data_IF_412912412041
#
_entry.id   IF_412912412041
#
_cell.length_a   1.000
_cell.length_b   1.000
_cell.length_c   1.000
_cell.angle_alpha   90.00
_cell.angle_beta   90.00
_cell.angle_gamma   90.00
#
_symmetry.space_group_name_H-M   'P 1'
#
loop_
_entity.id
_entity.type
_entity.pdbx_description
1 polymer ?
#
# COMPACT_ATOMS: atom_id res chain seq x y z
N UNK A 1 -7.94 17.64 0.58
CA UNK A 1 -7.96 19.13 0.79
C UNK A 1 -8.11 20.01 0.30
N UNK A 2 -9.20 20.56 -0.50
CA UNK A 2 -10.15 21.16 -0.61
C UNK A 2 -11.11 21.57 0.55
N UNK A 3 -10.72 21.85 1.71
CA UNK A 3 -11.33 22.27 2.99
C UNK A 3 -11.80 20.86 3.33
N UNK A 4 -11.88 19.46 3.13
CA UNK A 4 -12.78 18.38 3.90
C UNK A 4 -11.58 18.29 4.86
N UNK A 5 -12.09 17.64 6.24
CA UNK A 5 -11.15 17.20 6.96
C UNK A 5 -10.38 16.02 6.97
N UNK A 6 -9.26 16.29 7.07
CA UNK A 6 -8.75 14.22 6.51
C UNK A 6 -9.04 13.50 7.78
N UNK A 7 -9.69 12.43 7.57
CA UNK A 7 -10.22 11.21 8.52
C UNK A 7 -9.16 10.39 8.84
N UNK A 8 -8.79 10.24 10.09
CA UNK A 8 -7.56 9.31 10.53
C UNK A 8 -8.04 8.48 11.48
N UNK A 9 -8.37 6.74 11.12
CA UNK A 9 -7.92 6.16 12.30
C UNK A 9 -6.36 5.93 13.28
N UNK A 10 -5.60 6.66 14.42
CA UNK A 10 -4.61 6.28 15.00
C UNK A 10 -4.85 5.05 15.51
N UNK A 11 -3.53 4.17 15.48
CA UNK A 11 -3.06 3.37 16.49
C UNK A 11 -1.55 3.94 17.36
N UNK A 12 -1.83 4.28 19.04
CA UNK A 12 -0.52 4.82 18.88
C UNK A 12 0.46 3.50 19.15
N UNK A 13 1.51 4.02 19.53
CA UNK A 13 2.57 2.90 19.35
C UNK A 13 2.80 2.22 21.08
N UNK A 14 3.26 0.58 20.65
CA UNK A 14 2.99 0.31 21.85
C UNK A 14 4.37 0.64 23.00
N UNK A 15 5.24 1.07 22.53
CA UNK A 15 6.50 1.58 23.45
C UNK A 15 6.06 2.91 23.91
N UNK A 16 6.84 3.31 25.37
CA UNK A 16 6.75 4.58 25.83
C UNK A 16 7.66 5.48 24.85
N UNK A 17 8.88 5.28 23.72
CA UNK A 17 9.05 5.74 22.78
C UNK A 17 8.78 5.45 21.92
N UNK A 18 8.19 6.45 20.59
CA UNK A 18 7.81 6.07 18.70
C UNK A 18 9.15 6.12 18.19
N UNK A 19 9.07 4.74 17.65
CA UNK A 19 9.95 4.39 16.81
C UNK A 19 10.04 5.15 14.98
N UNK A 20 8.66 5.56 15.01
CA UNK A 20 8.61 6.40 13.57
C UNK A 20 7.07 6.62 13.25
N UNK A 21 6.86 6.74 12.14
CA UNK A 21 5.01 6.93 11.69
C UNK A 21 5.06 5.73 10.31
N UNK A 22 3.81 5.13 10.54
CA UNK A 22 3.40 4.48 9.44
C UNK A 22 1.89 4.36 9.38
N UNK A 23 2.08 4.98 7.76
CA UNK A 23 0.73 5.84 7.22
C UNK A 23 -0.33 4.61 6.18
N UNK A 24 -1.32 3.88 6.48
CA UNK A 24 -2.03 3.39 5.98
C UNK A 24 -3.15 3.69 4.51
N UNK A 25 -2.86 3.33 3.18
CA UNK A 25 -3.58 3.75 2.41
C UNK A 25 -4.50 2.37 1.85
N UNK A 26 -6.14 2.68 2.29
CA UNK A 26 -6.86 1.21 1.62
C UNK A 26 -7.31 1.61 0.06
N UNK A 27 -8.00 0.65 0.22
CA UNK A 27 -8.31 0.00 -1.46
C UNK A 27 -9.70 0.80 -1.36
N UNK A 28 -9.67 1.03 -3.30
CA UNK A 28 -10.84 1.57 -3.61
C UNK A 28 -11.82 0.86 -2.94
N UNK A 29 -13.01 2.16 -2.38
CA UNK A 29 -14.50 1.72 -1.35
C UNK A 29 -14.09 1.19 0.21
N UNK A 30 -13.08 1.47 0.19
CA UNK A 30 -12.75 0.79 1.59
C UNK A 30 -12.56 2.49 2.50
N UNK A 31 -12.07 2.52 3.42
CA UNK A 31 -12.28 3.35 4.76
C UNK A 31 -11.34 3.29 5.73
N UNK A 32 -11.20 4.45 6.66
CA UNK A 32 -9.94 3.99 7.75
C UNK A 32 -10.25 3.47 8.84
N UNK A 33 -11.32 2.42 9.06
CA UNK A 33 -11.84 1.05 9.60
C UNK A 33 -11.03 -0.06 8.50
N UNK A 34 -10.46 -0.37 7.46
CA UNK A 34 -9.62 -1.15 6.64
C UNK A 34 -8.35 -0.94 7.38
N UNK A 35 -7.41 -2.36 7.00
CA UNK A 35 -6.09 -2.76 7.47
C UNK A 35 -5.68 -2.33 9.00
N UNK A 36 -6.50 -2.76 9.55
CA UNK A 36 -6.87 -2.55 10.67
C UNK A 36 -5.88 -3.67 11.56
N UNK A 37 -5.70 -4.96 11.24
CA UNK A 37 -4.46 -5.38 11.43
C UNK A 37 -2.91 -5.25 10.96
N UNK A 38 -3.04 -4.40 9.95
CA UNK A 38 -1.67 -3.84 9.76
C UNK A 38 -0.89 -3.01 10.61
N UNK A 39 -2.32 -1.92 11.20
CA UNK A 39 -1.84 -0.87 11.70
C UNK A 39 -1.64 -1.56 13.59
N UNK A 40 -2.43 -2.02 13.51
CA UNK A 40 -1.74 -2.99 14.88
C UNK A 40 -0.85 -3.93 15.03
N UNK A 41 -0.25 -3.86 13.95
CA UNK A 41 0.85 -4.99 13.89
C UNK A 41 2.19 -3.95 13.82
N UNK A 42 1.97 -2.45 13.15
CA UNK A 42 3.24 -1.39 12.92
C UNK A 42 2.91 -0.90 14.65
N UNK A 43 1.53 -0.46 14.96
CA UNK A 43 2.13 0.04 16.59
C UNK A 43 2.63 -0.95 17.28
N UNK A 44 2.29 -2.20 17.32
CA UNK A 44 2.87 -3.23 18.19
C UNK A 44 4.68 -3.07 18.18
N UNK A 45 4.81 -2.78 17.03
CA UNK A 45 6.54 -2.92 16.55
C UNK A 45 7.36 -1.45 16.83
N UNK A 46 6.50 -0.43 17.67
CA UNK A 46 6.65 0.90 17.86
C UNK A 46 6.24 1.95 17.40
N UNK A 47 5.60 1.87 15.89
CA UNK A 47 5.38 2.65 15.04
C UNK A 47 3.86 3.77 15.44
N UNK A 48 4.12 5.03 15.81
CA UNK A 48 2.76 5.64 15.48
C UNK A 48 1.98 5.13 14.15
N UNK A 49 1.10 4.71 14.15
CA UNK A 49 0.04 4.10 12.79
C UNK A 49 -0.96 4.58 12.93
N UNK A 50 -1.40 4.93 11.53
CA UNK A 50 -2.36 5.68 10.85
C UNK A 50 -3.03 4.93 9.59
N UNK A 51 -4.28 4.86 9.77
CA UNK A 51 -4.66 4.31 8.39
C UNK A 51 -5.75 5.70 8.42
N UNK A 52 -5.60 5.89 7.19
CA UNK A 52 -6.33 7.18 6.65
C UNK A 52 -7.48 6.96 5.51
N UNK A 53 -8.44 7.59 5.67
CA UNK A 53 -9.73 7.70 4.87
C UNK A 53 -9.62 8.59 3.70
N UNK A 54 -9.96 8.27 2.39
CA UNK A 54 -10.08 8.67 1.20
C UNK A 54 -11.26 9.19 0.55
N UNK A 55 -12.01 10.43 0.79
CA UNK A 55 -13.46 10.73 0.66
C UNK A 55 -13.95 10.50 -0.52
N UNK A 56 -12.62 10.74 -1.65
CA UNK A 56 -13.04 10.49 -3.05
C UNK A 56 -13.24 9.38 -3.78
N UNK A 57 -12.18 8.50 -2.68
CA UNK A 57 -12.30 6.88 -3.31
C UNK A 57 -13.12 6.29 -2.62
N UNK A 58 -13.41 6.20 -1.13
CA UNK A 58 -13.76 5.73 -0.43
C UNK A 58 -15.36 5.13 -0.59
N UNK A 59 -16.12 4.63 0.69
CA UNK A 59 -17.52 3.72 0.68
C UNK A 59 -18.71 4.55 0.09
N UNK A 60 -18.57 5.48 0.15
CA UNK A 60 -19.62 6.42 -0.79
C UNK A 60 -19.49 7.02 -2.19
N UNK A 61 -18.16 7.48 -2.33
CA UNK A 61 -17.89 7.51 -3.47
C UNK A 61 -17.96 5.99 -4.52
N UNK A 62 -17.13 5.21 -4.20
CA UNK A 62 -18.14 3.75 -5.14
C UNK A 62 -19.30 3.53 -5.04
N UNK A 63 -19.88 3.62 -3.89
CA UNK A 63 -21.72 3.42 -4.02
C UNK A 63 -21.99 4.05 -5.09
N UNK A 64 -21.64 5.53 -5.43
CA UNK A 64 -22.43 6.52 -6.01
C UNK A 64 -22.25 6.12 -7.48
N UNK A 65 -20.48 5.91 -7.47
CA UNK A 65 -20.22 5.38 -9.20
C UNK A 65 -21.09 4.23 -9.54
N UNK A 66 -20.99 3.17 -8.74
CA UNK A 66 -21.70 1.59 -8.70
C UNK A 66 -23.33 2.44 -9.10
N UNK A 67 -23.82 2.99 -8.36
CA UNK A 67 -25.42 3.48 -8.83
C UNK A 67 -25.29 4.09 -10.75
N UNK A 68 -24.93 4.58 -10.56
CA UNK A 68 -24.61 5.78 -11.87
C UNK A 68 -24.18 4.48 -12.83
N UNK A 69 -23.28 3.96 -12.89
CA UNK A 69 -22.62 3.04 -14.25
C UNK A 69 -22.46 1.22 -13.98
N UNK A 70 -23.32 1.03 -12.76
CA UNK A 70 -22.83 -0.50 -12.56
C UNK A 70 -21.48 -1.12 -11.95
N UNK A 71 -21.69 -2.27 -11.41
CA UNK A 71 -20.16 -2.15 -10.34
C UNK A 71 -19.10 -2.37 -11.15
N UNK A 72 -18.91 -2.92 -12.25
CA UNK A 72 -17.80 -2.98 -13.10
C UNK A 72 -17.04 -1.65 -13.27
N UNK A 73 -17.75 -0.83 -14.10
CA UNK A 73 -17.75 0.58 -14.58
C UNK A 73 -17.55 1.04 -13.90
N UNK A 74 -18.22 1.29 -12.50
CA UNK A 74 -18.07 1.92 -11.55
C UNK A 74 -16.44 1.93 -10.82
N UNK A 75 -16.31 0.91 -10.90
CA UNK A 75 -15.06 0.21 -10.01
C UNK A 75 -14.05 1.03 -10.90
N UNK A 76 -14.18 0.55 -12.09
CA UNK A 76 -13.25 0.79 -13.64
C UNK A 76 -12.79 2.42 -13.40
N UNK A 77 -13.71 3.18 -13.41
CA UNK A 77 -13.84 4.92 -13.61
C UNK A 77 -12.83 5.15 -12.36
N UNK A 78 -13.16 4.85 -10.97
CA UNK A 78 -12.57 5.23 -9.65
C UNK A 78 -11.49 5.08 -9.66
N UNK A 79 -11.17 3.43 -10.20
CA UNK A 79 -9.14 2.78 -10.26
C UNK A 79 -8.58 3.98 -10.94
N UNK A 80 -9.36 4.37 -12.41
CA UNK A 80 -8.41 5.54 -13.22
C UNK A 80 -8.52 6.98 -12.38
N UNK A 81 -9.05 7.34 -11.82
CA UNK A 81 -9.35 9.04 -11.64
C UNK A 81 -8.31 9.54 -11.19
N UNK A 82 -7.46 10.51 -12.18
CA UNK A 82 -6.83 11.54 -11.60
C UNK A 82 -7.00 12.30 -10.48
N UNK A 83 -7.97 12.92 -10.54
CA UNK A 83 -8.79 13.56 -9.19
C UNK A 83 -8.75 12.72 -7.97
N UNK A 84 -9.26 11.75 -7.67
CA UNK A 84 -9.02 10.81 -6.17
C UNK A 84 -7.75 10.19 -5.91
N UNK A 85 -6.14 10.00 -6.79
CA UNK A 85 -5.25 9.73 -6.94
C UNK A 85 -4.61 11.41 -6.72
N UNK A 86 -5.01 12.51 -6.59
CA UNK A 86 -4.43 13.83 -6.35
C UNK A 86 -5.20 13.42 -4.93
N UNK A 87 -6.66 13.56 -4.34
CA UNK A 87 -6.99 14.01 -2.72
C UNK A 87 -5.92 12.71 -2.21
N UNK A 88 -5.87 11.46 -2.93
CA UNK A 88 -5.10 10.40 -2.08
C UNK A 88 -3.95 10.75 -1.52
N UNK A 89 -2.73 11.45 -2.96
CA UNK A 89 -1.60 12.06 -1.98
C UNK A 89 -1.56 13.27 -1.11
N UNK A 90 -2.57 13.94 -1.28
CA UNK A 90 -2.66 15.10 -0.57
C UNK A 90 -3.01 14.81 0.85
N UNK A 91 -4.12 14.16 1.31
CA UNK A 91 -4.59 13.16 2.24
C UNK A 91 -3.03 12.27 3.00
N UNK A 92 -2.25 11.56 1.94
CA UNK A 92 -1.04 10.75 2.60
C UNK A 92 -0.40 12.14 3.04
N UNK A 93 -0.02 12.78 2.47
CA UNK A 93 1.34 14.08 2.77
C UNK A 93 0.36 14.85 4.38
N UNK A 94 -0.67 15.31 4.46
CA UNK A 94 -1.24 15.61 5.28
C UNK A 94 -0.77 14.51 6.47
N UNK A 95 -1.34 13.02 6.74
CA UNK A 95 -1.25 12.46 7.23
C UNK A 95 0.10 12.00 7.84
N UNK A 96 1.32 11.94 7.19
CA UNK A 96 2.86 12.24 7.33
C UNK A 96 2.68 13.06 8.03
N UNK A 97 2.45 14.60 7.65
CA UNK A 97 2.39 15.84 8.76
C UNK A 97 2.00 15.64 10.20
N UNK A 98 0.90 15.01 10.12
CA UNK A 98 0.36 14.81 11.48
C UNK A 98 0.64 14.36 12.32
N UNK A 99 1.23 12.88 11.60
CA UNK A 99 1.64 11.29 12.73
C UNK A 99 3.03 12.16 12.86
N UNK A 100 3.79 12.91 11.83
CA UNK A 100 5.81 13.49 12.44
C UNK A 100 5.56 14.46 13.62
N UNK A 101 4.29 15.25 13.49
CA UNK A 101 3.92 15.75 14.95
C UNK A 101 4.36 15.54 16.31
N UNK A 102 3.85 14.36 15.81
CA UNK A 102 3.10 13.46 17.07
C UNK A 102 3.89 12.42 17.60
N UNK A 103 5.16 12.12 16.68
CA UNK A 103 6.04 11.25 16.98
C UNK A 103 7.51 11.68 16.25
N UNK A 104 8.66 11.53 17.24
CA UNK A 104 9.51 12.15 16.75
C UNK A 104 10.84 10.98 16.45
N UNK A 105 10.10 9.63 16.13
CA UNK A 105 10.98 8.69 15.26
C UNK A 105 11.27 8.96 14.14
N UNK A 106 12.49 8.48 13.26
CA UNK A 106 13.01 8.49 12.42
C UNK A 106 12.33 8.03 10.92
N UNK A 107 11.64 6.66 11.69
CA UNK A 107 11.28 5.69 10.46
C UNK A 107 9.90 6.63 10.30
N UNK A 108 10.03 6.40 8.46
CA UNK A 108 8.92 6.55 7.73
C UNK A 108 8.41 5.01 6.54
N UNK A 109 7.31 5.25 7.45
CA UNK A 109 6.46 3.79 6.14
C UNK A 109 5.42 4.07 5.45
N UNK A 110 5.31 3.94 3.99
CA UNK A 110 3.89 4.20 3.55
C UNK A 110 3.07 2.49 3.15
N UNK A 111 2.40 2.35 3.63
CA UNK A 111 2.05 0.92 2.98
C UNK A 111 0.44 1.37 2.52
N UNK A 112 0.31 0.27 1.39
CA UNK A 112 -1.50 0.55 0.93
C UNK A 112 -1.61 -0.46 0.36
N UNK A 113 -2.88 -1.02 0.11
CA UNK A 113 -3.64 -2.37 -0.74
C UNK A 113 -4.51 -2.04 -1.71
N UNK A 114 -4.49 -2.21 -3.11
CA UNK A 114 -5.07 -2.37 -4.03
C UNK A 114 -4.37 -0.68 -5.00
N UNK A 115 -6.07 0.18 -4.31
CA UNK A 115 -5.88 1.51 -5.33
C UNK A 115 -4.61 2.31 -4.15
N UNK A 116 -4.94 1.87 -2.56
CA UNK A 116 -4.07 2.11 -1.95
C UNK A 116 -2.38 1.85 -2.49
N UNK A 117 -2.30 0.89 -3.07
CA UNK A 117 -0.66 0.59 -3.33
C UNK A 117 -0.33 1.29 -4.47
N UNK A 118 -1.42 1.40 -5.64
CA UNK A 118 -1.27 2.46 -6.60
C UNK A 118 -0.65 3.82 -5.88
N UNK A 119 -1.43 4.51 -4.93
CA UNK A 119 -0.84 6.00 -4.56
C UNK A 119 0.45 5.28 -3.55
N UNK A 120 0.80 4.64 -3.13
CA UNK A 120 2.22 3.90 -2.43
C UNK A 120 3.37 4.07 -3.66
N UNK A 121 2.83 3.47 -4.98
CA UNK A 121 4.07 3.50 -5.78
C UNK A 121 4.04 5.04 -6.57
N UNK A 122 3.10 5.94 -7.03
CA UNK A 122 3.24 6.95 -7.06
C UNK A 122 3.76 7.67 -6.52
N UNK A 123 3.29 7.56 -4.90
CA UNK A 123 4.07 8.44 -3.63
C UNK A 123 5.98 8.47 -4.01
N UNK A 124 6.24 6.93 -3.95
CA UNK A 124 7.52 6.21 -4.53
C UNK A 124 8.17 7.04 -5.71
N UNK A 125 7.28 7.46 -6.68
CA UNK A 125 7.74 8.02 -8.30
C UNK A 125 7.04 7.09 -9.22
N UNK A 126 7.05 6.41 -9.20
CA UNK A 126 6.36 5.39 -10.42
C UNK A 126 5.08 6.40 -11.47
N UNK A 127 5.69 6.61 -12.71
CA UNK A 127 5.01 7.02 -13.87
C UNK A 127 3.94 6.98 -14.18
N UNK A 128 2.59 7.13 -14.26
CA UNK A 128 1.47 7.06 -14.57
C UNK A 128 0.84 7.51 -15.66
N UNK A 129 -0.46 6.93 -16.32
CA UNK A 129 -1.23 7.64 -16.82
C UNK A 129 -2.13 9.06 -16.82
N UNK A 130 -2.44 8.96 -15.34
CA UNK A 130 -3.26 10.02 -14.90
C UNK A 130 -2.49 11.30 -13.88
N UNK A 131 -1.22 11.45 -14.44
CA UNK A 131 -0.48 12.46 -14.28
C UNK A 131 -0.07 13.08 -12.97
N UNK A 132 -0.08 12.11 -11.75
CA UNK A 132 -0.10 12.65 -10.87
C UNK A 132 1.61 12.42 -10.23
N UNK A 133 1.77 12.96 -9.51
CA UNK A 133 3.66 13.09 -8.97
C UNK A 133 3.37 13.47 -7.46
N UNK A 134 3.95 12.00 -7.12
CA UNK A 134 3.96 12.05 -5.70
C UNK A 134 5.34 12.85 -4.89
N UNK A 135 5.93 13.18 -3.91
CA UNK A 135 6.78 13.54 -3.51
C UNK A 135 7.79 12.69 -2.54
N UNK A 136 8.04 11.46 -2.87
CA UNK A 136 9.27 10.73 -2.38
C UNK A 136 9.31 10.49 -1.37
N UNK A 137 8.31 10.72 0.15
CA UNK A 137 8.52 11.64 1.17
C UNK A 137 8.90 10.89 2.89
N UNK A 138 8.61 9.46 2.06
CA UNK A 138 8.92 8.17 2.87
C UNK A 138 10.13 7.20 2.47
N UNK A 139 10.95 6.66 4.31
CA UNK A 139 12.07 6.18 3.92
C UNK A 139 11.28 4.72 3.39
N UNK A 140 10.09 3.89 3.33
CA UNK A 140 10.08 2.36 2.92
C UNK A 140 8.81 2.69 2.59
N UNK A 141 8.53 2.08 1.28
CA UNK A 141 7.24 1.42 0.75
C UNK A 141 7.21 0.38 0.81
N UNK A 142 5.47 0.13 0.85
CA UNK A 142 5.00 -1.49 0.91
C UNK A 142 3.67 -1.53 0.12
N UNK A 143 3.71 -2.44 -0.54
CA UNK A 143 2.53 -2.18 -1.66
C UNK A 143 2.04 -3.68 -1.48
N UNK A 144 0.51 -3.93 -1.27
CA UNK A 144 0.03 -4.80 -1.04
C UNK A 144 -1.23 -5.33 -2.21
N UNK A 145 -1.03 -6.19 -3.12
CA UNK A 145 -1.94 -6.04 -4.63
C UNK A 145 -1.91 -5.32 -5.48
N UNK A 146 -0.26 -4.51 -5.78
CA UNK A 146 -0.30 -3.67 -6.52
C UNK A 146 -0.67 -3.84 -7.98
N UNK A 147 -1.18 -2.58 -8.78
CA UNK A 147 -1.05 -2.78 -10.20
C UNK A 147 0.03 -3.01 -11.04
N UNK A 148 -0.60 -3.96 -12.19
CA UNK A 148 0.40 -4.56 -13.14
C UNK A 148 0.97 -3.07 -14.36
N UNK A 149 1.12 -3.05 -15.76
CA UNK A 149 1.10 -2.32 -17.10
C UNK A 149 -0.23 -2.46 -17.06
N UNK A 150 -0.47 -1.42 -17.72
CA UNK A 150 -1.86 -1.05 -18.01
C UNK A 150 -1.93 0.77 -17.93
N UNK A 151 -3.57 1.10 -18.10
CA UNK A 151 -3.58 2.28 -18.57
C UNK A 151 -3.24 3.36 -17.41
N UNK A 152 -3.18 2.72 -15.79
CA UNK A 152 -2.56 3.55 -14.90
C UNK A 152 -1.09 3.32 -14.99
N UNK A 153 -0.67 1.91 -14.93
CA UNK A 153 0.69 2.35 -14.94
C UNK A 153 1.81 1.84 -16.19
N UNK A 154 2.33 2.39 -17.44
CA UNK A 154 2.49 2.57 -18.58
C UNK A 154 4.08 1.18 -18.31
N UNK A 155 4.43 0.83 -19.56
CA UNK A 155 5.30 0.03 -19.48
C UNK A 155 6.69 1.10 -18.93
N UNK A 156 7.28 0.35 -17.78
CA UNK A 156 8.72 1.35 -17.49
C UNK A 156 8.23 2.26 -16.19
N UNK A 157 7.00 2.14 -16.12
CA UNK A 157 6.56 3.54 -14.79
C UNK A 157 7.21 3.21 -13.74
N UNK A 158 7.65 2.45 -13.45
CA UNK A 158 8.96 2.07 -11.80
C UNK A 158 10.16 2.27 -11.69
N UNK A 159 10.82 2.24 -13.11
CA UNK A 159 12.02 2.51 -13.33
C UNK A 159 12.81 4.18 -12.23
N UNK A 160 11.98 4.28 -11.49
CA UNK A 160 12.62 5.65 -11.00
C UNK A 160 12.50 5.60 -9.44
N UNK A 161 11.84 4.40 -9.11
CA UNK A 161 11.82 4.15 -7.53
C UNK A 161 12.72 3.50 -7.07
N UNK A 162 13.71 4.64 -6.25
CA UNK A 162 15.22 4.23 -5.89
C UNK A 162 14.63 3.70 -4.39
N UNK A 163 13.86 4.51 -3.44
CA UNK A 163 13.79 3.75 -2.02
C UNK A 163 13.44 2.05 -2.15
N UNK A 164 13.78 1.54 -0.59
CA UNK A 164 13.10 0.72 -0.52
C UNK A 164 11.85 0.17 -0.61
N UNK A 165 11.14 -0.67 -1.23
CA UNK A 165 9.66 -1.32 -1.71
C UNK A 165 10.00 -3.27 -1.32
N UNK A 166 8.87 -3.10 -0.57
CA UNK A 166 7.92 -4.74 -0.31
C UNK A 166 6.88 -4.29 -1.73
N UNK A 167 6.69 -5.62 -2.36
CA UNK A 167 5.25 -5.88 -3.20
C UNK A 167 4.93 -7.13 -2.59
N UNK A 168 3.77 -7.45 -2.43
CA UNK A 168 3.18 -8.22 -1.95
C UNK A 168 1.81 -8.91 -2.90
N UNK A 169 1.87 -9.69 -3.09
CA UNK A 169 0.34 -10.13 -3.76
C UNK A 169 0.64 -12.06 -3.38
N UNK A 170 -0.68 -12.90 -4.13
CA UNK A 170 -1.17 -14.11 -4.00
C UNK A 170 -0.78 -14.89 -5.41
N UNK A 171 -1.39 -16.28 -4.98
CA UNK A 171 -1.21 -16.88 -6.32
C UNK A 171 -3.00 -16.77 -6.30
N UNK A 172 -4.00 -16.03 -5.54
CA UNK A 172 -4.99 -16.06 -6.25
C UNK A 172 -5.55 -14.82 -6.61
N UNK A 173 -4.35 -13.85 -6.12
CA UNK A 173 -5.00 -12.45 -6.30
C UNK A 173 -4.83 -12.03 -7.76
N UNK A 174 -6.31 -12.24 -8.48
CA UNK A 174 -6.25 -11.94 -9.42
C UNK A 174 -7.00 -10.33 -9.91
N UNK A 175 -6.49 -9.74 -11.01
CA UNK A 175 -7.37 -8.45 -11.08
C UNK A 175 -8.48 -8.01 -11.54
N UNK A 176 -9.06 -6.86 -11.74
CA UNK A 176 -10.46 -6.74 -11.82
C UNK A 176 -10.78 -7.13 -13.26
N UNK A 177 -11.41 -7.82 -13.96
CA UNK A 177 -11.40 -8.46 -15.52
C UNK A 177 -10.75 -10.02 -15.70
N UNK A 178 -10.42 -10.61 -14.82
CA UNK A 178 -10.10 -12.06 -14.03
C UNK A 178 -8.14 -12.09 -14.53
N UNK A 179 -8.14 -10.83 -14.72
CA UNK A 179 -6.59 -11.43 -15.35
C UNK A 179 -5.62 -11.50 -14.17
N UNK A 180 -4.42 -12.58 -14.47
CA UNK A 180 -3.61 -13.68 -13.98
C UNK A 180 -3.01 -12.13 -12.85
N UNK A 181 -2.72 -12.97 -11.68
CA UNK A 181 -2.13 -12.53 -10.36
C UNK A 181 -0.72 -12.14 -10.91
N UNK A 182 -0.08 -12.98 -11.33
CA UNK A 182 1.15 -12.28 -12.53
C UNK A 182 1.30 -11.61 -12.78
N UNK A 183 0.61 -10.26 -13.30
CA UNK A 183 0.76 -9.49 -13.62
C UNK A 183 0.77 -8.15 -12.57
N UNK A 184 0.33 -8.57 -11.09
CA UNK A 184 1.00 -7.75 -10.42
C UNK A 184 2.59 -7.52 -9.71
N UNK A 185 3.26 -8.59 -10.55
CA UNK A 185 4.51 -8.64 -10.21
C UNK A 185 5.77 -7.67 -11.08
N UNK A 186 4.64 -6.93 -11.91
CA UNK A 186 5.27 -6.11 -12.99
C UNK A 186 5.84 -4.79 -12.26
N UNK A 187 5.17 -4.29 -10.72
CA UNK A 187 6.29 -3.43 -10.43
C UNK A 187 7.46 -3.63 -10.24
N UNK A 188 7.84 -4.96 -9.24
CA UNK A 188 9.08 -5.40 -8.64
C UNK A 188 9.79 -5.52 -10.12
N UNK A 189 9.64 -6.00 -11.06
CA UNK A 189 10.24 -6.29 -12.31
C UNK A 189 11.03 -4.49 -12.82
N UNK A 190 9.87 -4.37 -12.58
CA UNK A 190 10.43 -2.94 -13.58
C UNK A 190 11.31 -2.23 -12.70
N UNK A 191 11.68 -2.00 -11.33
CA UNK A 191 11.86 -1.07 -10.64
C UNK A 191 13.79 -1.59 -10.51
N UNK A 192 14.58 -0.78 -10.44
CA UNK A 192 15.97 -0.96 -10.34
C UNK A 192 16.24 -1.17 -9.06
N UNK A 193 17.17 -2.22 -9.12
CA UNK A 193 17.96 -2.89 -7.84
C UNK A 193 18.55 -2.03 -6.48
N UNK A 194 17.74 -2.36 -5.53
CA UNK A 194 18.24 -1.49 -3.91
C UNK A 194 17.36 -1.95 -3.27
N UNK A 195 17.03 -3.16 -2.48
CA UNK A 195 16.54 -3.51 -1.62
C UNK A 195 14.62 -3.25 -1.78
N UNK A 196 14.64 -4.10 -2.78
CA UNK A 196 13.03 -4.51 -3.63
C UNK A 196 12.98 -5.63 -3.47
N UNK A 197 11.63 -6.25 -2.65
CA UNK A 197 11.57 -7.76 -2.51
C UNK A 197 10.12 -7.84 -3.37
N UNK A 198 9.51 -8.82 -3.96
CA UNK A 198 8.53 -9.16 -4.16
C UNK A 198 8.13 -10.48 -3.20
N UNK A 199 7.23 -10.47 -2.33
CA UNK A 199 6.32 -11.86 -1.75
C UNK A 199 5.17 -12.34 -2.21
N UNK A 200 4.82 -13.34 -2.76
CA UNK A 200 3.90 -14.41 -3.59
C UNK A 200 3.34 -14.99 -2.53
N UNK A 201 1.75 -14.96 -1.99
CA UNK A 201 1.66 -15.58 -0.52
C UNK A 201 0.71 -17.02 -1.89
N UNK A 202 1.14 -18.13 -1.18
CA UNK A 202 0.06 -18.93 -1.58
C UNK A 202 -1.17 -19.12 -1.13
N UNK A 203 -2.42 -18.67 -1.93
CA UNK A 203 -4.02 -19.05 -1.66
C UNK A 203 -4.23 -17.60 -1.62
N UNK A 204 -3.42 -16.81 -1.04
CA UNK A 204 -4.14 -15.67 -0.92
C UNK A 204 -4.72 -14.84 -2.33
N UNK A 205 -5.98 -14.07 -1.76
CA UNK A 205 -6.94 -13.78 -2.55
C UNK A 205 -6.77 -11.88 -2.32
N UNK A 206 -7.33 -11.03 -3.19
CA UNK A 206 -7.40 -9.84 -3.35
C UNK A 206 -7.96 -8.76 -2.01
N UNK A 207 -8.93 -9.63 -1.67
CA UNK A 207 -9.51 -9.34 -0.49
C UNK A 207 -8.96 -9.42 1.09
N UNK A 208 -7.86 -10.52 0.42
CA UNK A 208 -7.17 -10.86 1.92
C UNK A 208 -6.36 -9.69 2.74
N UNK A 209 -5.34 -9.27 1.80
CA UNK A 209 -4.73 -8.02 1.91
C UNK A 209 -5.39 -6.94 2.52
N UNK A 210 -7.05 -7.05 1.98
CA UNK A 210 -7.27 -5.64 2.88
C UNK A 210 -8.42 -5.76 4.21
N UNK A 211 -7.62 -6.99 4.68
CA UNK A 211 -8.31 -7.56 6.22
C UNK A 211 -9.55 -7.80 5.62
N UNK A 212 -10.40 -8.03 5.02
CA UNK A 212 -11.88 -8.38 4.25
C UNK A 212 -11.93 -9.79 4.05
N UNK A 213 -10.70 -10.43 3.71
CA UNK A 213 -11.08 -11.90 3.53
C UNK A 213 -11.58 -13.00 4.41
N UNK A 214 -10.97 -12.71 5.54
CA UNK A 214 -11.57 -13.81 6.60
C UNK A 214 -9.98 -14.66 6.67
N UNK A 215 -9.21 -14.67 6.39
CA UNK A 215 -7.76 -15.34 6.13
C UNK A 215 -6.48 -15.39 7.27
N UNK A 216 -7.06 -15.49 8.24
CA UNK A 216 -5.52 -14.99 9.57
C UNK A 216 -4.60 -15.48 9.14
N UNK A 217 -4.02 -16.76 8.62
CA UNK A 217 -2.96 -17.25 8.15
C UNK A 217 -2.22 -16.20 7.25
N UNK A 218 -3.08 -15.47 5.94
CA UNK A 218 -2.95 -14.55 5.09
C UNK A 218 -2.11 -13.43 5.65
N UNK A 219 -3.05 -13.05 6.59
CA UNK A 219 -2.76 -11.68 7.56
C UNK A 219 -1.03 -11.85 8.28
N UNK A 220 -1.43 -12.84 8.94
CA UNK A 220 0.22 -13.09 9.43
C UNK A 220 1.31 -13.24 8.44
N UNK A 221 1.02 -14.05 7.65
CA UNK A 221 2.39 -14.21 6.61
C UNK A 221 2.78 -12.89 6.34
N UNK A 222 1.96 -11.93 6.01
CA UNK A 222 2.24 -10.30 5.14
C UNK A 222 2.56 -9.86 6.51
N UNK A 223 1.90 -9.59 7.48
CA UNK A 223 3.00 -8.99 9.11
C UNK A 223 4.18 -9.56 9.13
N UNK A 224 4.84 -10.78 8.53
CA UNK A 224 5.40 -11.95 9.35
C UNK A 224 6.96 -11.03 8.24
N UNK A 225 5.83 -10.83 6.72
CA UNK A 225 7.03 -10.41 5.64
C UNK A 225 7.52 -8.77 5.42
N UNK A 226 5.88 -8.20 6.11
CA UNK A 226 6.81 -6.57 6.64
C UNK A 226 7.20 -6.74 7.47
N UNK A 227 7.50 -7.38 8.52
CA UNK A 227 8.37 -7.13 9.75
C UNK A 227 10.38 -7.65 9.05
N UNK A 228 10.08 -8.90 8.46
CA UNK A 228 11.09 -9.25 7.67
C UNK A 228 12.01 -7.89 7.25
N UNK A 229 11.07 -7.64 6.08
CA UNK A 229 11.61 -6.61 5.37
C UNK A 229 12.12 -5.19 5.77
N UNK A 230 11.00 -4.76 7.09
CA UNK A 230 11.71 -3.48 7.66
C UNK A 230 12.69 -3.47 8.61
N UNK A 231 13.36 -4.89 9.39
CA UNK A 231 14.57 -5.12 10.11
C UNK A 231 15.24 -4.88 8.89
N UNK A 232 15.10 -5.62 7.63
CA UNK A 232 16.29 -5.80 6.59
C UNK A 232 16.79 -4.37 5.89
N UNK A 233 15.81 -4.09 6.25
CA UNK A 233 16.08 -2.10 5.73
C UNK A 233 17.13 -1.27 6.79
N UNK A 234 16.50 -1.32 8.22
CA UNK A 234 16.96 -0.66 8.97
C UNK A 234 18.26 -1.07 9.26
N UNK A 235 18.99 -2.39 8.96
CA UNK A 235 19.95 -2.71 9.46
C UNK A 235 21.28 -3.10 8.12
N UNK A 236 20.19 -1.92 6.91
CA UNK A 236 21.19 -2.61 5.64
C UNK A 236 21.56 -3.76 5.60
N UNK A 237 20.55 -4.33 5.80
CA UNK A 237 21.13 -6.10 5.02
C UNK A 237 19.41 -6.34 4.03
N UNK A 238 19.15 -6.00 3.02
CA UNK A 238 18.21 -6.56 2.44
C UNK A 238 17.82 -7.79 1.50
N UNK A 239 18.82 -8.89 2.15
CA UNK A 239 19.03 -10.04 1.82
C UNK A 239 17.69 -10.99 1.60
N UNK A 240 17.16 -11.86 1.00
CA UNK A 240 16.34 -12.39 1.46
C UNK A 240 16.36 -13.59 2.88
N UNK A 241 15.58 -13.54 3.45
CA UNK A 241 15.58 -13.80 4.85
C UNK A 241 15.46 -16.02 4.76
N UNK A 242 15.51 -16.55 6.00
CA UNK A 242 15.17 -18.15 5.58
C UNK A 242 13.56 -17.99 5.06
N UNK A 243 13.69 -19.16 4.08
CA UNK A 243 12.17 -19.42 3.25
C UNK A 243 11.28 -19.93 4.57
N UNK A 244 10.14 -18.86 4.08
CA UNK A 244 8.77 -18.93 5.16
C UNK A 244 8.06 -20.06 3.93
N UNK A 245 7.30 -21.19 4.82
CA UNK A 245 6.62 -21.88 4.33
C UNK A 245 5.20 -21.13 3.54
N UNK A 246 4.90 -21.35 1.81
CA UNK A 246 3.47 -20.66 1.93
C UNK A 246 4.20 -19.00 1.39
N UNK A 247 5.40 -18.65 1.14
CA UNK A 247 5.60 -17.49 0.61
C UNK A 247 6.77 -17.89 -0.62
N UNK A 248 6.94 -17.50 -1.49
CA UNK A 248 7.84 -17.46 -2.54
C UNK A 248 8.22 -15.63 -2.49
N UNK A 249 9.55 -16.07 -2.06
CA UNK A 249 10.04 -14.20 -2.29
C UNK A 249 11.39 -14.43 -2.91
N UNK A 250 11.07 -13.27 -3.63
CA UNK A 250 12.62 -12.38 -4.61
C UNK A 250 13.04 -11.65 -4.08
N UNK A 251 13.90 -11.06 -4.24
CA UNK A 251 14.89 -9.68 -4.43
C UNK A 251 15.73 -9.50 -4.60
N UNK A 252 16.16 -7.70 -4.78
CA UNK A 252 17.33 -7.27 -5.78
C UNK A 252 17.84 -6.30 -5.22
#
# INVERSE_FOLDING_TARGET
ADGESLRIRPHPAASSTCRGIAILSHGGGGSEEGLGYLARSMAADGFLSAVIGHPESGRQALRQRVRDAGIRSGLSTLVSDSAAYRGRLMDVAAARAWASARCKGKESVLLGHSMGAATVMMEAGARNGVGVKGADAFDVYVALSPQGVGALFPSGAWSRIHRPVLSITGTRDTALGGASWQRRTAPFAGMSPGCKWLAVIDGATHLDFGGRGGAPLVEDLTVQTIRAFLRGVRFGNCAAPAPVRGIELQVK
#
